data_IF_533603762374
#
_entry.id   IF_533603762374
#
_cell.length_a   1.000
_cell.length_b   1.000
_cell.length_c   1.000
_cell.angle_alpha   90.00
_cell.angle_beta   90.00
_cell.angle_gamma   90.00
#
_symmetry.space_group_name_H-M   'P 1'
#
loop_
_entity.id
_entity.type
_entity.pdbx_description
1 polymer ?
#
# COMPACT_ATOMS: atom_id res chain seq x y z
N UNK A 1 -3.67 -8.46 8.80
CA UNK A 1 -4.71 -7.83 8.25
C UNK A 1 -4.43 -7.45 6.69
N UNK A 2 -5.23 -8.37 5.71
CA UNK A 2 -5.31 -8.01 4.68
C UNK A 2 -6.64 -7.46 3.96
N UNK A 3 -7.16 -7.11 2.57
CA UNK A 3 -7.95 -6.83 2.89
C UNK A 3 -9.36 -7.78 2.66
N UNK A 4 -9.47 -9.07 2.67
CA UNK A 4 -10.39 -9.89 3.43
C UNK A 4 -10.35 -10.27 5.09
N UNK A 5 -9.07 -10.15 5.48
CA UNK A 5 -9.73 -10.27 7.19
C UNK A 5 -9.91 -8.83 7.23
N UNK A 6 -9.73 -7.72 6.76
CA UNK A 6 -10.58 -6.50 7.08
C UNK A 6 -12.00 -6.31 7.13
N UNK A 7 -12.55 -6.94 6.25
CA UNK A 7 -13.79 -7.34 6.05
C UNK A 7 -14.67 -8.25 6.88
N UNK A 8 -13.69 -9.42 6.96
CA UNK A 8 -14.24 -10.28 8.52
C UNK A 8 -13.81 -9.44 9.24
N UNK A 9 -13.14 -8.36 10.01
CA UNK A 9 -13.40 -7.73 10.68
C UNK A 9 -14.82 -6.68 10.90
N UNK A 10 -14.64 -6.33 9.92
CA UNK A 10 -16.18 -5.16 10.05
C UNK A 10 -17.37 -5.65 9.73
N UNK A 11 -17.53 -7.20 9.43
CA UNK A 11 -18.70 -7.68 9.69
C UNK A 11 -19.19 -7.94 11.03
N UNK A 12 -17.85 -8.92 11.52
CA UNK A 12 -17.69 -9.40 13.42
C UNK A 12 -18.49 -8.33 14.19
N UNK A 13 -17.86 -6.89 13.75
CA UNK A 13 -18.07 -5.64 14.89
C UNK A 13 -19.38 -4.53 14.26
N UNK A 14 -19.69 -5.01 12.80
CA UNK A 14 -20.84 -4.01 12.87
C UNK A 14 -22.37 -4.99 12.61
N UNK A 15 -22.30 -6.47 12.61
CA UNK A 15 -23.19 -7.19 12.47
C UNK A 15 -23.81 -7.40 11.05
N UNK A 16 -22.83 -6.72 10.55
CA UNK A 16 -23.14 -6.73 8.84
C UNK A 16 -22.89 -8.30 7.83
N UNK A 17 -23.55 -8.84 7.12
CA UNK A 17 -23.19 -9.85 6.24
C UNK A 17 -21.64 -9.47 5.75
N UNK A 18 -21.04 -10.24 5.14
CA UNK A 18 -19.78 -10.43 4.80
C UNK A 18 -19.76 -9.73 3.17
N UNK A 19 -20.60 -10.21 2.25
CA UNK A 19 -21.28 -9.02 1.01
C UNK A 19 -21.22 -7.76 1.32
N UNK A 20 -22.15 -7.13 2.15
CA UNK A 20 -22.31 -5.85 2.77
C UNK A 20 -21.08 -5.26 3.38
N UNK A 21 -20.54 -5.74 4.16
CA UNK A 21 -19.38 -5.24 4.96
C UNK A 21 -18.11 -4.97 3.78
N UNK A 22 -18.04 -5.99 2.95
CA UNK A 22 -17.34 -5.61 1.41
C UNK A 22 -17.21 -5.04 0.55
N UNK A 23 -18.93 -4.52 0.10
CA UNK A 23 -19.29 -3.40 -0.63
C UNK A 23 -19.39 -2.02 0.20
N UNK A 24 -19.97 -2.20 1.87
CA UNK A 24 -19.36 -0.71 2.90
C UNK A 24 -17.66 -0.72 2.15
N UNK A 25 -16.79 -1.41 2.86
CA UNK A 25 -16.08 -1.14 2.64
C UNK A 25 -15.28 -0.30 1.12
N UNK A 26 -15.86 -0.92 -0.32
CA UNK A 26 -15.16 -0.60 -1.31
C UNK A 26 -16.12 0.87 -1.74
N UNK A 27 -17.28 1.79 -1.21
CA UNK A 27 -18.05 2.62 -1.45
C UNK A 27 -17.25 3.28 -0.58
N UNK A 28 -16.51 3.12 1.12
CA UNK A 28 -15.64 4.12 1.39
C UNK A 28 -14.30 4.53 1.23
N UNK A 29 -14.10 3.05 -0.17
CA UNK A 29 -12.69 3.61 -0.35
C UNK A 29 -12.84 4.46 -1.28
N UNK A 30 -13.84 4.29 -2.58
CA UNK A 30 -14.35 5.25 -3.61
C UNK A 30 -14.87 6.73 -3.57
N UNK A 31 -15.77 6.55 -2.20
CA UNK A 31 -16.29 8.12 -1.96
C UNK A 31 -14.84 8.64 -1.14
N UNK A 32 -13.72 8.35 -0.60
CA UNK A 32 -12.41 9.02 -0.33
C UNK A 32 -11.84 9.08 -1.21
N UNK A 33 -11.56 8.51 -2.27
CA UNK A 33 -10.65 8.09 -4.06
C UNK A 33 -11.51 9.34 -4.44
N UNK A 34 -12.83 9.95 -4.71
CA UNK A 34 -13.16 10.97 -5.30
C UNK A 34 -13.34 12.63 -4.59
N UNK A 35 -13.53 12.36 -3.39
CA UNK A 35 -13.12 13.30 -2.39
C UNK A 35 -11.34 14.22 -2.55
N UNK A 36 -10.85 12.97 -2.32
CA UNK A 36 -9.35 13.35 -2.49
C UNK A 36 -9.13 13.89 -4.00
N UNK A 37 -9.36 13.42 -5.26
CA UNK A 37 -9.39 13.83 -6.41
C UNK A 37 -9.56 14.89 -6.53
N UNK A 38 -10.75 15.34 -5.91
CA UNK A 38 -11.61 16.95 -5.95
C UNK A 38 -10.48 17.93 -5.27
N UNK A 39 -9.44 17.63 -4.32
CA UNK A 39 -8.27 18.23 -4.10
C UNK A 39 -9.16 18.47 -2.24
N UNK A 40 -10.61 18.24 -1.98
CA UNK A 40 -11.27 18.13 -0.33
C UNK A 40 -10.49 17.29 0.52
N UNK A 41 -10.41 17.72 2.09
CA UNK A 41 -10.22 17.25 2.98
C UNK A 41 -11.07 16.28 3.69
N UNK A 42 -11.31 14.81 3.88
CA UNK A 42 -11.70 14.60 4.82
C UNK A 42 -11.41 14.04 6.03
N UNK A 43 -12.17 14.65 7.54
CA UNK A 43 -11.86 14.26 8.67
C UNK A 43 -12.96 12.92 9.00
N UNK A 44 -12.52 11.97 9.09
CA UNK A 44 -13.01 11.15 10.26
C UNK A 44 -12.54 10.97 11.44
N UNK A 45 -13.45 11.56 12.27
CA UNK A 45 -13.39 11.75 13.82
C UNK A 45 -13.09 10.12 14.56
N UNK A 46 -11.68 10.27 15.03
CA UNK A 46 -11.29 8.81 15.99
C UNK A 46 -10.46 8.42 15.18
N UNK A 47 -10.74 8.14 14.04
CA UNK A 47 -9.60 7.83 12.95
C UNK A 47 -7.89 8.75 12.17
N UNK A 48 -8.78 9.71 11.99
CA UNK A 48 -7.91 10.84 11.65
C UNK A 48 -8.58 11.75 10.04
N UNK A 49 -7.57 12.91 9.55
CA UNK A 49 -7.80 13.48 8.85
C UNK A 49 -7.07 13.17 7.37
N UNK A 50 -7.99 13.08 6.16
CA UNK A 50 -7.04 12.73 4.87
C UNK A 50 -6.84 13.92 4.26
N UNK A 51 -5.92 14.47 3.62
CA UNK A 51 -5.92 15.61 2.50
C UNK A 51 -4.99 15.10 1.75
N UNK A 52 -5.48 15.53 -0.06
CA UNK A 52 -4.13 15.94 -1.06
C UNK A 52 -2.90 16.83 -0.32
N UNK A 53 -1.91 16.56 -0.36
CA UNK A 53 -1.27 17.73 -0.17
C UNK A 53 0.18 16.91 -1.71
N UNK A 54 0.33 18.44 -2.11
CA UNK A 54 0.85 18.98 -3.29
C UNK A 54 2.70 18.74 -2.52
N UNK A 55 2.92 17.69 -3.24
CA UNK A 55 4.48 17.54 -2.86
C UNK A 55 5.10 18.45 -3.59
N UNK A 56 6.18 19.23 -3.83
CA UNK A 56 6.93 19.74 -4.81
C UNK A 56 7.95 18.66 -5.49
N UNK A 57 8.35 18.56 -6.73
CA UNK A 57 8.84 17.66 -7.79
C UNK A 57 10.42 18.18 -6.63
N UNK A 58 10.53 16.79 -6.30
CA UNK A 58 12.22 16.36 -6.15
C UNK A 58 12.94 15.53 -6.69
N UNK A 59 14.34 15.98 -7.31
CA UNK A 59 14.64 14.57 -7.96
C UNK A 59 14.93 13.23 -7.08
N UNK A 60 14.83 12.57 -7.66
CA UNK A 60 14.78 11.33 -6.88
C UNK A 60 15.66 10.88 -7.55
N UNK A 61 16.73 10.40 -6.37
CA UNK A 61 18.33 9.07 -6.77
C UNK A 61 18.32 7.97 -7.28
N UNK A 62 18.11 7.64 -7.80
CA UNK A 62 17.93 5.97 -8.08
C UNK A 62 18.84 4.78 -7.19
N UNK A 63 18.84 4.80 -6.10
CA UNK A 63 19.53 3.98 -5.31
C UNK A 63 20.44 3.26 -5.94
N UNK A 64 19.57 2.09 -6.82
CA UNK A 64 20.18 1.21 -7.73
C UNK A 64 21.22 1.06 -8.55
N UNK A 65 21.56 2.49 -8.84
CA UNK A 65 22.69 2.39 -10.15
C UNK A 65 23.54 3.67 -9.68
N UNK A 66 23.98 3.50 -8.78
CA UNK A 66 25.62 4.32 -8.55
C UNK A 66 26.22 3.33 -9.74
N UNK A 67 26.87 4.29 -10.88
CA UNK A 67 27.58 3.90 -11.61
C UNK A 67 29.08 3.73 -11.47
N UNK A 68 29.29 2.77 -10.70
CA UNK A 68 30.76 2.35 -11.10
C UNK A 68 31.24 1.40 -12.18
N UNK A 69 31.70 1.65 -12.84
CA UNK A 69 32.23 1.25 -14.17
C UNK A 69 33.62 0.70 -13.81
N UNK A 70 33.71 -0.39 -12.97
CA UNK A 70 34.95 -1.16 -13.48
C UNK A 70 34.48 -2.90 -12.95
N UNK A 71 34.67 -3.74 -13.64
CA UNK A 71 34.47 -4.65 -13.81
C UNK A 71 35.55 -5.44 -13.69
N UNK A 72 35.59 -6.42 -12.64
CA UNK A 72 36.57 -7.15 -12.16
C UNK A 72 35.57 -8.27 -12.12
N UNK A 73 36.14 -9.55 -13.49
CA UNK A 73 35.24 -10.78 -12.88
C UNK A 73 35.56 -11.37 -11.26
N UNK A 74 34.58 -11.50 -10.81
CA UNK A 74 34.39 -12.10 -9.21
C UNK A 74 33.50 -13.54 -9.77
N UNK A 75 34.28 -14.93 -10.37
CA UNK A 75 33.87 -16.27 -10.24
C UNK A 75 33.53 -16.98 -9.44
N UNK A 76 31.80 -17.15 -8.95
CA UNK A 76 31.39 -17.82 -8.03
C UNK A 76 30.59 -18.94 -8.65
N UNK A 77 30.51 -20.43 -8.75
CA UNK A 77 29.53 -21.06 -9.23
C UNK A 77 29.21 -21.55 -8.37
N UNK A 78 27.89 -21.87 -7.94
CA UNK A 78 27.17 -22.72 -6.77
C UNK A 78 27.09 -23.30 -5.50
N UNK A 79 26.45 -23.34 -4.60
CA UNK A 79 25.91 -23.57 -3.77
C UNK A 79 25.52 -25.07 -4.16
N UNK A 80 26.20 -26.01 -3.26
CA UNK A 80 25.57 -27.48 -3.27
C UNK A 80 24.31 -27.81 -2.58
N UNK A 81 23.83 -28.16 -3.07
CA UNK A 81 22.64 -29.22 -2.79
C UNK A 81 22.58 -29.72 -1.86
N UNK A 82 21.68 -29.40 -0.48
CA UNK A 82 21.16 -30.77 0.50
C UNK A 82 20.86 -32.24 0.70
N UNK A 83 21.91 -32.41 1.54
CA UNK A 83 21.49 -33.87 2.46
C UNK A 83 21.02 -34.15 4.03
N UNK A 84 20.44 -34.11 3.80
CA UNK A 84 19.02 -35.18 4.16
C UNK A 84 17.58 -35.29 4.56
#
# INVERSE_FOLDING_TARGET
MNKSELIDSIADKSGLNKTQAGDALNAVMESVGEALEAGDSISLVGFGTFSVKDRKARTGRNLRRVKSLAFQQVKYQALKRVKT
#
